data_IF_399341404539
#
_entry.id   IF_399341404539
#
_cell.length_a   1.000
_cell.length_b   1.000
_cell.length_c   1.000
_cell.angle_alpha   90.00
_cell.angle_beta   90.00
_cell.angle_gamma   90.00
#
_symmetry.space_group_name_H-M   'P 1'
#
loop_
_entity.id
_entity.type
_entity.pdbx_description
1 polymer ?
#
# COMPACT_ATOMS: atom_id res chain seq x y z
N UNK A 1 22.37 50.31 -14.53
CA UNK A 1 22.45 49.06 -14.72
C UNK A 1 21.94 48.45 -13.36
N UNK A 2 22.22 49.06 -12.07
CA UNK A 2 21.50 48.91 -10.21
C UNK A 2 20.00 48.76 -10.63
N UNK A 3 18.98 49.61 -10.99
CA UNK A 3 17.64 49.52 -11.28
C UNK A 3 17.22 48.74 -12.22
N UNK A 4 18.06 48.28 -13.40
CA UNK A 4 17.61 47.51 -14.24
C UNK A 4 17.63 45.98 -13.38
N UNK A 5 18.73 45.78 -13.06
CA UNK A 5 19.03 44.63 -11.86
C UNK A 5 17.79 43.94 -10.82
N UNK A 6 17.33 45.52 -10.42
CA UNK A 6 16.16 45.49 -9.54
C UNK A 6 14.91 44.91 -9.97
N UNK A 7 14.80 45.82 -11.16
CA UNK A 7 13.48 45.58 -11.76
C UNK A 7 13.31 44.05 -12.55
N UNK A 8 14.72 43.89 -12.97
CA UNK A 8 14.53 42.21 -13.17
C UNK A 8 14.59 41.35 -12.24
N UNK A 9 14.92 41.00 -11.18
CA UNK A 9 14.88 40.48 -9.77
C UNK A 9 12.84 40.79 -9.43
N UNK A 10 12.58 41.75 -9.34
CA UNK A 10 11.44 41.81 -9.18
C UNK A 10 10.36 41.11 -9.92
N UNK A 11 10.43 41.36 -11.01
CA UNK A 11 9.37 40.37 -12.00
C UNK A 11 9.97 39.13 -11.97
N UNK A 12 11.28 38.53 -11.64
CA UNK A 12 11.71 37.07 -12.16
C UNK A 12 10.86 36.71 -10.49
N UNK A 13 10.85 36.99 -9.05
CA UNK A 13 9.80 36.53 -7.98
C UNK A 13 8.00 36.45 -7.96
N UNK A 14 7.68 37.32 -9.22
CA UNK A 14 6.55 37.32 -9.47
C UNK A 14 5.91 36.22 -10.35
N UNK A 15 6.92 35.78 -10.65
CA UNK A 15 6.65 34.71 -11.98
C UNK A 15 7.01 32.95 -11.86
N UNK A 16 7.63 32.91 -10.25
CA UNK A 16 8.05 31.67 -9.78
C UNK A 16 6.17 31.23 -8.92
N UNK A 17 5.13 30.88 -9.71
CA UNK A 17 4.17 30.13 -8.51
C UNK A 17 4.42 28.57 -8.67
N UNK A 18 5.11 27.93 -7.30
CA UNK A 18 5.15 26.57 -7.17
C UNK A 18 3.50 26.28 -7.47
N UNK A 19 4.00 25.07 -8.93
CA UNK A 19 2.65 24.34 -8.81
C UNK A 19 1.94 23.33 -7.54
N UNK A 20 1.06 23.40 -7.36
CA UNK A 20 0.43 22.55 -6.62
C UNK A 20 -0.36 21.83 -7.40
N UNK A 21 0.19 20.48 -7.01
CA UNK A 21 -0.60 19.73 -8.33
C UNK A 21 -2.40 18.84 -7.65
N UNK A 22 -2.98 18.48 -8.31
CA UNK A 22 -4.34 18.19 -7.32
C UNK A 22 -4.41 16.97 -7.41
N UNK A 23 -4.89 16.72 -6.16
CA UNK A 23 -5.28 15.40 -6.05
C UNK A 23 -6.20 14.10 -7.14
N UNK A 24 -5.39 13.42 -7.77
CA UNK A 24 -6.04 12.46 -9.06
C UNK A 24 -6.50 11.35 -8.28
N UNK A 25 -6.02 10.82 -7.64
CA UNK A 25 -6.58 9.56 -6.37
C UNK A 25 -5.97 9.65 -5.12
N UNK A 26 -6.94 8.97 -4.55
CA UNK A 26 -6.84 8.97 -3.02
C UNK A 26 -7.60 7.30 -2.71
N UNK A 27 -7.22 6.95 -1.62
CA UNK A 27 -7.73 5.81 -1.01
C UNK A 27 -8.06 6.31 1.00
N UNK A 28 -9.47 5.82 1.45
CA UNK A 28 -9.13 6.49 2.50
C UNK A 28 -9.78 5.39 3.61
N UNK A 29 -9.95 3.78 3.17
CA UNK A 29 -9.68 2.58 3.21
C UNK A 29 -11.21 2.73 4.08
N UNK A 30 -12.56 3.48 3.32
CA UNK A 30 -13.72 2.65 3.93
C UNK A 30 -14.52 1.57 3.40
N UNK A 31 -13.55 1.05 2.38
CA UNK A 31 -13.99 -0.35 1.85
C UNK A 31 -12.67 -0.70 1.30
N UNK A 32 -13.14 -2.06 0.39
CA UNK A 32 -11.62 -2.59 -0.47
C UNK A 32 -12.04 -2.75 -1.57
N UNK A 33 -13.32 -1.96 -2.27
CA UNK A 33 -13.75 -2.17 -4.16
C UNK A 33 -12.38 -1.92 -4.37
N UNK A 34 -11.52 -1.25 -4.61
CA UNK A 34 -10.55 -0.71 -5.68
C UNK A 34 -9.17 -1.72 -5.33
N UNK A 35 -9.68 -2.91 -4.83
CA UNK A 35 -8.42 -3.67 -4.38
C UNK A 35 -8.97 -5.02 -4.72
N UNK A 36 -8.12 -6.02 -5.21
CA UNK A 36 -7.99 -7.70 -5.17
C UNK A 36 -7.00 -7.88 -4.39
N UNK A 37 -7.48 -9.39 -3.42
CA UNK A 37 -7.08 -9.81 -2.84
C UNK A 37 -6.19 -10.45 -3.12
N UNK A 38 -4.99 -11.39 -2.67
CA UNK A 38 -4.38 -12.51 -3.55
C UNK A 38 -4.22 -13.70 -2.21
N UNK A 39 -3.92 -14.86 -2.53
CA UNK A 39 -4.09 -16.21 -2.07
C UNK A 39 -2.96 -17.03 -2.61
N UNK A 40 -2.62 -17.49 -1.50
CA UNK A 40 -1.10 -18.42 -1.74
C UNK A 40 0.29 -18.21 -1.78
N UNK A 41 1.10 -18.93 -1.95
CA UNK A 41 2.88 -18.47 -1.86
C UNK A 41 3.34 -18.23 -3.26
N UNK A 42 2.54 -18.12 -4.20
CA UNK A 42 3.42 -18.12 -5.50
C UNK A 42 4.14 -18.62 -6.21
N UNK A 43 4.74 -18.19 -6.90
CA UNK A 43 5.76 -19.39 -7.40
C UNK A 43 7.31 -18.98 -7.01
N UNK A 44 8.02 -20.27 -6.54
CA UNK A 44 9.68 -19.95 -5.79
C UNK A 44 9.63 -19.05 -4.52
N UNK A 45 8.20 -19.31 -3.51
CA UNK A 45 7.44 -18.04 -2.53
C UNK A 45 7.67 -16.61 -2.89
N UNK A 46 7.09 -16.37 -4.09
CA UNK A 46 7.07 -14.98 -4.73
C UNK A 46 8.19 -14.90 -5.36
N UNK A 47 9.13 -15.85 -5.77
CA UNK A 47 10.43 -14.97 -6.61
C UNK A 47 11.70 -14.69 -5.41
N UNK A 48 11.12 -14.74 -4.07
CA UNK A 48 12.37 -14.24 -3.39
C UNK A 48 12.55 -15.62 -2.11
N UNK A 49 11.38 -16.21 -2.13
CA UNK A 49 11.69 -17.20 -0.69
C UNK A 49 10.97 -16.86 0.45
N UNK A 50 9.67 -16.03 -0.13
CA UNK A 50 8.59 -15.92 1.08
C UNK A 50 8.21 -17.21 1.21
N UNK A 51 8.23 -17.23 3.00
CA UNK A 51 7.51 -18.40 3.65
C UNK A 51 6.00 -18.32 4.36
N UNK A 52 5.50 -17.26 4.06
CA UNK A 52 3.96 -17.31 3.97
C UNK A 52 2.81 -17.60 3.32
N UNK A 53 2.06 -17.98 3.18
CA UNK A 53 0.80 -18.38 2.35
C UNK A 53 0.27 -17.02 2.55
N UNK A 54 -0.51 -16.06 1.54
CA UNK A 54 -1.37 -15.27 1.48
C UNK A 54 -2.66 -15.69 1.96
N UNK A 55 -3.35 -15.18 2.81
CA UNK A 55 -4.83 -15.43 2.88
C UNK A 55 -5.68 -14.17 2.91
N UNK A 56 -7.01 -14.39 2.34
CA UNK A 56 -7.65 -13.22 2.36
C UNK A 56 -8.28 -12.41 3.76
N UNK A 57 -8.58 -13.76 4.68
CA UNK A 57 -8.76 -13.35 6.23
C UNK A 57 -7.36 -12.52 6.82
N UNK A 58 -6.93 -12.24 6.27
CA UNK A 58 -5.41 -11.57 7.02
C UNK A 58 -5.77 -10.35 6.59
N UNK A 59 -6.83 -9.65 5.56
CA UNK A 59 -6.86 -7.99 4.49
C UNK A 59 -8.51 -7.60 5.37
N UNK A 60 -8.18 -6.59 6.04
CA UNK A 60 -9.21 -6.08 6.40
C UNK A 60 -8.98 -4.93 6.51
N UNK A 61 -10.31 -3.90 6.43
CA UNK A 61 -10.27 -2.83 7.39
C UNK A 61 -10.64 -2.70 8.87
N UNK A 62 -9.82 -2.17 9.46
CA UNK A 62 -10.35 -1.60 10.73
C UNK A 62 -9.73 -0.13 11.47
N UNK A 63 -10.65 0.10 12.24
CA UNK A 63 -10.13 1.15 12.95
C UNK A 63 -8.19 0.94 13.53
N UNK A 64 -7.85 2.29 13.12
CA UNK A 64 -6.78 2.68 14.00
C UNK A 64 -6.63 2.76 15.66
N UNK A 65 -5.73 1.79 16.48
CA UNK A 65 -5.57 1.97 17.57
C UNK A 65 -5.38 3.56 18.14
N UNK A 66 -6.44 4.31 18.74
CA UNK A 66 -6.39 5.56 19.03
C UNK A 66 -7.01 6.38 18.47
N UNK A 67 -7.71 6.02 17.40
CA UNK A 67 -7.93 7.10 17.01
C UNK A 67 -9.29 6.88 16.27
N UNK A 68 -10.80 7.14 17.42
CA UNK A 68 -11.49 6.90 16.79
C UNK A 68 -11.96 7.32 15.53
N UNK A 69 -12.85 6.88 14.88
CA UNK A 69 -13.32 7.13 13.65
C UNK A 69 -12.47 6.93 12.37
N UNK A 70 -10.93 6.81 12.62
CA UNK A 70 -10.36 6.54 11.88
C UNK A 70 -9.55 5.37 11.33
N UNK A 71 -10.29 4.63 9.89
CA UNK A 71 -9.96 3.43 9.60
C UNK A 71 -8.53 3.29 8.45
N UNK A 72 -8.15 2.05 8.93
CA UNK A 72 -7.02 1.75 7.88
C UNK A 72 -6.87 0.17 7.38
N UNK A 73 -6.42 -0.13 6.10
CA UNK A 73 -5.66 -1.62 6.10
C UNK A 73 -5.32 -2.20 7.23
N UNK A 74 -5.62 -3.10 7.49
CA UNK A 74 -4.59 -4.12 8.34
C UNK A 74 -4.62 -5.36 7.58
N UNK A 75 -3.14 -5.51 7.80
CA UNK A 75 -2.56 -6.49 7.46
C UNK A 75 -1.89 -7.53 8.36
N UNK A 76 -2.62 -8.53 8.50
CA UNK A 76 -2.07 -9.74 10.09
C UNK A 76 -0.97 -10.73 9.24
N UNK A 77 -0.21 -10.62 9.76
CA UNK A 77 0.90 -11.94 9.59
C UNK A 77 0.49 -12.72 11.14
N UNK A 78 0.39 -14.09 10.95
CA UNK A 78 0.35 -14.83 11.52
C UNK A 78 1.67 -16.06 11.96
N UNK A 79 1.91 -16.57 12.83
CA UNK A 79 2.41 -17.75 12.60
C UNK A 79 1.35 -19.43 13.09
N UNK A 80 0.99 -19.61 12.33
CA UNK A 80 -0.26 -21.20 11.50
C UNK A 80 0.45 -21.38 10.49
N UNK A 81 -0.60 -22.79 10.88
CA UNK A 81 0.06 -24.15 9.74
C UNK A 81 -1.50 -24.57 9.62
N UNK A 82 -1.51 -25.32 8.39
CA UNK A 82 -3.04 -26.26 8.49
C UNK A 82 -3.48 -26.94 6.87
N UNK A 83 -4.41 -27.41 6.89
CA UNK A 83 -5.00 -27.85 5.79
C UNK A 83 -4.60 -26.94 3.98
N UNK A 84 -3.83 -26.50 3.28
CA UNK A 84 -3.92 -25.78 2.74
C UNK A 84 -3.06 -24.81 2.67
N UNK A 85 -2.27 -24.64 3.85
CA UNK A 85 -1.29 -23.52 3.99
C UNK A 85 -0.03 -23.99 3.57
N UNK A 86 0.09 -24.19 1.74
CA UNK A 86 1.26 -25.15 1.43
C UNK A 86 1.93 -23.77 0.53
N UNK A 87 3.11 -24.38 -0.04
CA UNK A 87 4.03 -24.21 -1.36
C UNK A 87 3.67 -24.62 -2.25
N UNK A 88 3.84 -24.41 -3.40
CA UNK A 88 4.11 -24.75 -4.93
C UNK A 88 3.88 -26.53 -5.12
N UNK A 89 4.61 -26.97 -4.26
CA UNK A 89 4.92 -28.66 -4.17
C UNK A 89 4.04 -29.01 -3.08
N UNK A 90 3.62 -28.42 -2.27
CA UNK A 90 2.58 -28.95 -1.45
C UNK A 90 3.44 -29.31 0.43
N UNK A 91 4.58 -28.85 0.09
CA UNK A 91 5.03 -28.73 1.53
C UNK A 91 4.84 -27.56 2.40
N UNK A 92 4.02 -27.98 3.74
CA UNK A 92 3.50 -27.11 4.86
C UNK A 92 4.65 -26.10 4.94
N UNK A 93 3.40 -24.40 4.91
CA UNK A 93 3.96 -23.90 5.15
C UNK A 93 3.34 -23.30 7.12
N UNK A 94 4.34 -22.28 7.96
CA UNK A 94 4.19 -22.13 8.99
C UNK A 94 3.67 -20.62 9.18
N UNK A 95 3.52 -19.86 8.47
CA UNK A 95 3.44 -18.23 7.87
C UNK A 95 2.21 -18.08 7.43
N UNK A 96 1.04 -16.81 7.58
CA UNK A 96 -0.21 -16.43 6.73
C UNK A 96 0.02 -14.86 6.77
N UNK A 97 -0.01 -14.50 5.73
CA UNK A 97 -0.42 -12.87 5.81
C UNK A 97 -1.59 -12.56 5.10
N UNK A 98 -1.70 -11.08 4.45
CA UNK A 98 -2.72 -10.57 3.95
C UNK A 98 -1.68 -9.75 2.25
N UNK A 99 -2.16 -9.84 1.01
CA UNK A 99 -1.67 -9.18 0.05
C UNK A 99 -2.74 -8.85 -0.54
N UNK A 100 -2.36 -7.54 -1.09
CA UNK A 100 -3.34 -6.61 -1.87
C UNK A 100 -2.90 -6.21 -3.18
N UNK A 101 -3.33 -6.06 -3.76
CA UNK A 101 -3.10 -5.41 -5.06
C UNK A 101 -4.41 -4.07 -6.10
N UNK A 102 -3.86 -3.31 -6.34
CA UNK A 102 -5.07 -2.36 -7.41
C UNK A 102 -5.73 -2.96 -8.22
N UNK A 103 -7.08 -3.42 -8.74
CA UNK A 103 -7.80 -3.69 -9.72
C UNK A 103 -7.58 -3.23 -10.67
N UNK A 104 -7.08 -3.50 -11.69
CA UNK A 104 -6.85 -3.78 -12.87
C UNK A 104 -8.19 -2.67 -13.89
#
# INVERSE_FOLDING_TARGET
MKNKLVIFLIVSMNLGHAQVGDVIWEENFDNLDNWMKITGNGSWGWGNGELEFYQEENVEIAEVPGEQGNNALHITALEESGPGIVDQWGNPLNYTSGKVTTKA
#
